data_IF_820630877027
#
_entry.id   IF_820630877027
#
_cell.length_a   1.000
_cell.length_b   1.000
_cell.length_c   1.000
_cell.angle_alpha   90.00
_cell.angle_beta   90.00
_cell.angle_gamma   90.00
#
_symmetry.space_group_name_H-M   'P 1'
#
loop_
_entity.id
_entity.type
_entity.pdbx_description
1 polymer ?
#
# COMPACT_ATOMS: atom_id res chain seq x y z
N UNK A 1 8.34 5.05 24.73
CA UNK A 1 9.05 3.66 23.87
C UNK A 1 7.25 2.97 22.87
N UNK A 2 7.28 3.23 21.69
CA UNK A 2 8.34 3.28 20.58
C UNK A 2 7.19 3.55 19.33
N UNK A 3 6.96 4.49 18.84
CA UNK A 3 6.57 5.09 17.35
C UNK A 3 7.15 4.25 16.19
N UNK A 4 8.33 4.44 16.26
CA UNK A 4 9.49 3.65 15.52
C UNK A 4 9.50 2.01 15.56
N UNK A 5 8.96 1.79 16.08
CA UNK A 5 8.71 0.21 16.20
C UNK A 5 7.39 -0.45 15.66
N UNK A 6 6.47 -0.20 15.50
CA UNK A 6 5.60 0.01 15.29
C UNK A 6 5.72 0.52 13.49
N UNK A 7 6.05 1.50 12.89
CA UNK A 7 6.66 1.91 11.74
C UNK A 7 7.54 0.75 11.01
N UNK A 8 8.73 0.19 11.55
CA UNK A 8 9.36 -0.80 10.87
C UNK A 8 8.84 -2.24 10.95
N UNK A 9 8.01 -2.27 11.78
CA UNK A 9 6.89 -3.32 11.90
C UNK A 9 6.15 -3.65 10.53
N UNK A 10 5.11 -2.49 10.77
CA UNK A 10 4.08 -2.04 9.36
C UNK A 10 4.77 -2.30 8.04
N UNK A 11 6.09 -1.66 7.34
CA UNK A 11 7.22 -1.57 6.33
C UNK A 11 7.84 -3.05 6.37
N UNK A 12 8.00 -3.73 6.96
CA UNK A 12 8.22 -4.90 6.89
C UNK A 12 7.28 -6.08 6.62
N UNK A 13 6.52 -6.15 7.09
CA UNK A 13 5.25 -6.99 6.58
C UNK A 13 4.41 -6.74 5.21
N UNK A 14 4.44 -5.18 4.87
CA UNK A 14 3.91 -4.71 3.17
C UNK A 14 5.09 -4.84 2.53
N UNK A 15 6.48 -5.30 2.44
CA UNK A 15 7.58 -5.78 1.77
C UNK A 15 7.71 -7.25 1.44
N UNK A 16 7.29 -7.50 2.62
CA UNK A 16 6.11 -9.22 2.65
C UNK A 16 6.03 -9.66 1.49
N UNK A 17 4.32 -8.84 1.82
CA UNK A 17 3.52 -8.84 0.60
C UNK A 17 3.69 -8.84 -0.39
N UNK A 18 4.39 -7.52 -0.74
CA UNK A 18 4.82 -7.36 -1.95
C UNK A 18 5.68 -8.30 -2.74
N UNK A 19 6.69 -9.06 -2.11
CA UNK A 19 7.46 -10.04 -2.73
C UNK A 19 6.53 -10.72 -3.05
N UNK A 20 5.51 -11.36 -1.87
CA UNK A 20 4.94 -12.85 -2.76
C UNK A 20 4.15 -12.48 -3.82
N UNK A 21 3.20 -11.06 -4.16
CA UNK A 21 2.73 -10.55 -4.77
C UNK A 21 3.34 -10.69 -6.09
N UNK A 22 4.65 -10.10 -5.70
CA UNK A 22 5.12 -9.92 -7.49
C UNK A 22 5.76 -10.84 -7.90
N UNK A 23 5.75 -12.14 -6.83
CA UNK A 23 6.12 -13.55 -7.54
C UNK A 23 4.96 -14.23 -8.17
N UNK A 24 3.82 -14.35 -7.38
CA UNK A 24 2.65 -14.92 -7.78
C UNK A 24 2.09 -14.45 -9.43
N UNK A 25 2.18 -12.86 -9.18
CA UNK A 25 2.17 -12.02 -10.69
C UNK A 25 3.11 -12.17 -11.72
N UNK A 26 4.35 -12.72 -11.54
CA UNK A 26 4.76 -13.04 -12.72
C UNK A 26 4.77 -14.59 -13.03
N UNK A 27 4.60 -15.14 -11.76
CA UNK A 27 4.25 -17.07 -12.42
C UNK A 27 2.82 -16.48 -13.63
N UNK A 28 1.66 -15.61 -12.85
CA UNK A 28 0.51 -15.97 -14.00
C UNK A 28 1.10 -14.83 -15.22
N UNK A 29 1.89 -14.14 -15.54
CA UNK A 29 2.49 -13.77 -16.50
C UNK A 29 3.25 -14.54 -17.89
N UNK A 30 4.34 -15.28 -17.20
CA UNK A 30 4.39 -16.35 -17.26
C UNK A 30 3.78 -17.54 -18.16
N UNK A 31 2.40 -17.56 -17.55
CA UNK A 31 1.85 -18.61 -17.82
C UNK A 31 0.43 -17.88 -19.28
N UNK A 32 0.63 -16.48 -19.00
CA UNK A 32 0.18 -15.59 -20.75
C UNK A 32 0.92 -15.86 -21.25
N UNK A 33 2.51 -15.15 -21.34
CA UNK A 33 3.58 -15.36 -22.27
C UNK A 33 3.52 -16.93 -23.32
N UNK A 34 3.67 -18.47 -21.86
CA UNK A 34 3.42 -19.08 -23.02
C UNK A 34 2.29 -19.47 -23.50
N UNK A 35 1.20 -18.74 -23.24
CA UNK A 35 0.03 -18.82 -24.05
C UNK A 35 -0.39 -18.28 -25.34
N UNK A 36 0.85 -16.69 -25.58
CA UNK A 36 0.83 -16.45 -27.05
C UNK A 36 1.85 -16.97 -27.87
N UNK A 37 2.95 -17.70 -26.89
CA UNK A 37 4.03 -18.12 -27.74
C UNK A 37 3.35 -20.15 -28.42
N UNK A 38 2.11 -20.60 -27.90
CA UNK A 38 1.19 -21.74 -27.93
C UNK A 38 0.16 -21.70 -29.15
N UNK A 39 0.23 -20.22 -29.44
CA UNK A 39 -0.76 -19.75 -30.88
C UNK A 39 0.23 -19.46 -31.96
N UNK A 40 1.64 -20.02 -31.45
CA UNK A 40 2.30 -20.23 -32.94
C UNK A 40 3.21 -21.37 -32.83
N UNK A 41 3.61 -21.68 -31.90
CA UNK A 41 4.20 -23.27 -31.80
C UNK A 41 3.40 -24.33 -31.41
N UNK A 42 3.20 -25.03 -32.61
CA UNK A 42 2.18 -26.57 -32.05
C UNK A 42 3.58 -27.54 -30.42
N UNK A 43 4.32 -27.22 -30.35
CA UNK A 43 5.43 -27.89 -29.01
C UNK A 43 4.55 -27.13 -27.96
N UNK A 44 4.43 -25.94 -28.01
CA UNK A 44 4.42 -25.00 -26.50
C UNK A 44 2.63 -25.38 -26.12
N UNK A 45 2.02 -25.79 -27.10
CA UNK A 45 0.69 -25.82 -26.56
C UNK A 45 0.09 -26.98 -25.81
N UNK A 46 0.80 -27.99 -25.60
CA UNK A 46 0.88 -29.34 -24.10
C UNK A 46 1.07 -28.18 -22.95
N UNK A 47 2.47 -27.73 -22.99
CA UNK A 47 3.30 -27.25 -21.80
C UNK A 47 2.29 -26.02 -21.57
N UNK A 48 1.71 -25.20 -22.51
CA UNK A 48 0.88 -24.22 -22.23
C UNK A 48 -0.87 -24.74 -21.52
N UNK A 49 -1.04 -25.79 -21.78
CA UNK A 49 -2.20 -26.72 -21.17
C UNK A 49 -1.68 -27.00 -19.98
N UNK A 50 -0.93 -27.90 -19.53
CA UNK A 50 -0.41 -28.04 -17.75
C UNK A 50 -0.21 -26.64 -17.93
N UNK A 51 0.44 -25.93 -17.66
CA UNK A 51 0.20 -24.18 -16.99
C UNK A 51 -1.28 -23.79 -16.38
N UNK A 52 -2.33 -24.37 -17.56
CA UNK A 52 -3.11 -23.67 -17.17
C UNK A 52 -4.16 -24.28 -16.01
N UNK A 53 -3.89 -25.96 -15.11
CA UNK A 53 -3.95 -26.31 -14.48
C UNK A 53 -3.68 -25.72 -13.08
N UNK A 54 -2.64 -24.67 -13.11
CA UNK A 54 -2.13 -24.16 -11.91
C UNK A 54 -2.48 -22.66 -12.39
N UNK A 55 -3.49 -22.43 -13.12
CA UNK A 55 -3.31 -21.01 -13.37
C UNK A 55 -4.76 -20.38 -12.18
N UNK A 56 -6.06 -20.81 -12.11
CA UNK A 56 -6.92 -20.44 -11.54
C UNK A 56 -6.50 -20.65 -9.78
N UNK A 57 -5.76 -21.59 -9.07
CA UNK A 57 -5.67 -21.64 -7.87
C UNK A 57 -4.18 -20.59 -7.59
N UNK A 58 -3.39 -20.13 -8.80
CA UNK A 58 -2.32 -19.61 -8.43
C UNK A 58 -3.44 -17.88 -8.71
N UNK A 59 -4.05 -17.16 -9.58
CA UNK A 59 -4.93 -16.20 -9.47
C UNK A 59 -5.70 -16.18 -8.21
N UNK A 60 -6.76 -17.11 -7.54
CA UNK A 60 -7.24 -17.24 -6.22
C UNK A 60 -6.08 -16.96 -5.05
N UNK A 61 -5.33 -17.23 -4.72
CA UNK A 61 -3.85 -16.46 -3.83
C UNK A 61 -2.93 -15.31 -4.38
N UNK A 62 -3.53 -15.32 -5.66
CA UNK A 62 -2.77 -13.78 -5.70
C UNK A 62 -4.12 -12.47 -5.00
N UNK A 63 -5.20 -12.93 -5.18
CA UNK A 63 -6.55 -12.35 -5.13
C UNK A 63 -6.31 -12.32 -3.37
N UNK A 64 -6.35 -13.59 -2.85
CA UNK A 64 -5.85 -13.66 -1.28
C UNK A 64 -4.92 -12.43 -0.47
N UNK A 65 -4.09 -12.92 -1.22
CA UNK A 65 -2.82 -11.61 -1.21
C UNK A 65 -3.33 -10.29 -0.92
N UNK A 66 -4.12 -9.79 -2.18
CA UNK A 66 -4.35 -8.55 -2.18
C UNK A 66 -5.62 -8.36 -1.45
N UNK A 67 -6.34 -8.81 -0.89
CA UNK A 67 -6.93 -8.59 0.80
C UNK A 67 -6.35 -8.82 1.88
N UNK A 68 -5.19 -9.72 1.86
CA UNK A 68 -4.23 -9.76 2.96
C UNK A 68 -3.46 -7.97 3.22
N UNK A 69 -3.29 -7.86 1.80
CA UNK A 69 -3.12 -6.28 1.87
C UNK A 69 -3.37 -5.68 2.46
N UNK A 70 -4.77 -5.44 1.97
CA UNK A 70 -5.86 -4.21 2.65
C UNK A 70 -5.82 -4.35 3.83
N UNK A 71 -6.44 -5.54 4.62
CA UNK A 71 -6.22 -5.69 5.84
C UNK A 71 -5.00 -5.26 6.85
N UNK A 72 -3.95 -5.75 6.22
CA UNK A 72 -2.69 -5.25 6.81
C UNK A 72 -2.71 -3.66 7.01
N UNK A 73 -3.33 -3.25 5.71
CA UNK A 73 -3.07 -1.42 5.51
C UNK A 73 -3.97 -0.79 6.74
N UNK A 74 -4.73 -1.69 6.90
CA UNK A 74 -5.84 -0.80 7.36
C UNK A 74 -5.80 -1.24 9.44
N UNK A 75 -5.04 -2.13 9.66
CA UNK A 75 -4.40 -2.56 11.18
C UNK A 75 -3.36 -1.83 11.52
N UNK A 76 -2.25 -1.68 10.38
CA UNK A 76 -1.41 -0.85 10.24
C UNK A 76 -1.37 0.55 9.44
N UNK A 77 -2.15 1.70 10.08
CA UNK A 77 -2.66 2.45 10.06
C UNK A 77 -1.19 3.59 10.19
N UNK A 78 -0.39 3.84 9.28
CA UNK A 78 1.18 5.01 9.70
C UNK A 78 1.03 6.29 9.37
N UNK A 79 -0.67 7.17 9.64
CA UNK A 79 -0.99 8.19 9.77
C UNK A 79 -0.69 8.47 11.28
N UNK A 80 0.20 9.47 11.62
CA UNK A 80 -0.21 9.97 13.16
C UNK A 80 -1.54 10.57 13.32
N UNK A 81 -2.08 9.68 14.89
CA UNK A 81 -3.36 10.85 14.86
C UNK A 81 -2.95 11.83 15.39
N UNK A 82 -3.82 13.12 14.83
CA UNK A 82 -3.31 14.57 14.71
C UNK A 82 -4.58 14.98 16.14
N UNK A 83 -3.71 15.72 16.43
CA UNK A 83 -2.19 16.61 16.73
C UNK A 83 -0.79 15.05 17.25
N UNK A 84 0.38 15.28 15.78
CA UNK A 84 1.25 14.61 16.07
C UNK A 84 2.02 15.50 17.23
N UNK A 85 3.26 14.29 17.37
CA UNK A 85 4.21 14.65 18.27
C UNK A 85 5.51 15.97 17.54
N UNK A 86 4.79 16.56 16.55
CA UNK A 86 5.83 17.03 15.51
C UNK A 86 4.98 18.49 15.55
N UNK A 87 3.33 18.10 15.79
CA UNK A 87 2.61 19.34 16.17
C UNK A 87 3.25 20.04 17.75
N UNK A 88 4.37 20.23 18.19
CA UNK A 88 4.99 20.92 18.87
C UNK A 88 3.61 22.02 19.29
N UNK A 89 3.30 22.07 20.41
CA UNK A 89 2.78 23.00 21.31
C UNK A 89 2.81 24.67 20.77
N UNK A 90 4.14 25.07 20.35
CA UNK A 90 4.56 26.10 19.85
C UNK A 90 3.87 26.68 18.54
N UNK A 91 3.48 25.66 17.65
CA UNK A 91 2.83 25.89 16.40
C UNK A 91 1.39 26.06 16.36
N UNK A 92 0.67 25.72 17.78
CA UNK A 92 -0.59 26.17 17.97
C UNK A 92 -0.46 27.65 18.21
N UNK A 93 0.40 27.97 19.55
CA UNK A 93 0.99 29.08 19.90
C UNK A 93 1.04 30.26 18.87
N UNK A 94 1.61 30.14 17.47
CA UNK A 94 2.11 30.88 16.69
C UNK A 94 0.71 31.35 15.48
N UNK A 95 0.04 30.07 15.77
CA UNK A 95 -1.67 30.30 15.34
C UNK A 95 -2.43 31.50 15.99
N UNK A 96 -2.69 30.57 17.13
CA UNK A 96 -3.64 31.52 17.93
C UNK A 96 -2.41 33.16 17.68
N UNK A 97 -1.61 33.35 18.49
CA UNK A 97 -1.26 34.94 17.96
C UNK A 97 -1.28 35.70 16.92
N UNK A 98 -0.86 34.80 15.65
CA UNK A 98 -1.78 34.86 14.62
C UNK A 98 -2.83 35.37 14.51
N UNK A 99 -4.35 35.15 14.90
CA UNK A 99 -5.29 34.64 14.77
C UNK A 99 -5.81 36.08 15.60
N UNK A 100 -4.95 36.39 16.67
CA UNK A 100 -5.12 37.44 17.90
C UNK A 100 -4.99 38.65 17.41
N UNK A 101 -3.81 39.01 16.78
CA UNK A 101 -2.89 39.68 15.86
C UNK A 101 -3.94 40.30 14.71
N UNK A 102 -4.92 39.33 14.02
CA UNK A 102 -6.19 39.73 13.06
C UNK A 102 -6.94 40.52 13.51
N UNK A 103 -7.29 39.86 14.75
CA UNK A 103 -8.68 40.44 15.66
C UNK A 103 -8.24 41.98 16.08
N UNK A 104 -6.76 41.70 16.39
CA UNK A 104 -6.73 43.20 17.25
C UNK A 104 -6.72 44.45 15.60
N UNK A 105 -6.95 44.11 14.19
CA UNK A 105 -7.01 44.89 13.38
C UNK A 105 -8.20 45.56 12.77
N UNK A 106 -9.12 44.72 13.43
CA UNK A 106 -10.80 45.11 13.30
C UNK A 106 -11.09 46.20 14.44
N UNK A 107 -10.23 46.82 14.50
CA UNK A 107 -11.41 48.69 15.22
C UNK A 107 -11.60 49.48 14.11
N UNK A 108 -13.18 48.93 13.74
CA UNK A 108 -13.57 49.94 12.78
C UNK A 108 -13.76 51.37 13.33
N UNK A 109 -12.94 52.70 12.99
CA UNK A 109 -13.62 53.75 13.45
C UNK A 109 -15.16 54.23 13.01
N UNK A 110 -15.32 54.57 13.82
CA UNK A 110 -17.11 55.05 13.75
C UNK A 110 -16.96 56.00 13.17
#
# INVERSE_FOLDING_TARGET
MTGDGNVTVASRGIQKLKRQYTSLGGDIMAIRDKGVSAITDEGDRIIFLGMCKVLTPNFDKFMGLWEDALDYSEVHSLDPPFPSSTDSASSYRNIRDRLCSISSCHTIPA
#
